data_IF_313127914860
#
_entry.id   IF_313127914860
#
_cell.length_a   1.000
_cell.length_b   1.000
_cell.length_c   1.000
_cell.angle_alpha   90.00
_cell.angle_beta   90.00
_cell.angle_gamma   90.00
#
_symmetry.space_group_name_H-M   'P 1'
#
loop_
_entity.id
_entity.type
_entity.pdbx_description
1 polymer ?
#
# COMPACT_ATOMS: atom_id res chain seq x y z
N UNK A 1 -6.49 32.55 2.60
CA UNK A 1 -6.08 32.60 1.27
C UNK A 1 -4.53 31.51 1.48
N UNK A 2 -5.17 30.09 1.27
CA UNK A 2 -3.85 28.77 1.21
C UNK A 2 -3.51 28.94 -0.20
N UNK A 3 -2.28 28.64 -0.39
CA UNK A 3 -1.91 28.50 -1.72
C UNK A 3 -2.32 26.66 -1.75
N UNK A 4 -2.30 26.10 -3.21
CA UNK A 4 -2.18 24.80 -3.86
C UNK A 4 -0.70 24.10 -3.42
N UNK A 5 -0.57 22.67 -3.22
CA UNK A 5 0.47 21.83 -3.39
C UNK A 5 0.48 21.43 -4.16
N UNK A 6 1.81 21.02 -4.61
CA UNK A 6 2.11 20.92 -6.23
C UNK A 6 1.30 19.38 -6.33
N UNK A 7 0.73 19.51 -7.57
CA UNK A 7 0.33 19.17 -8.81
C UNK A 7 1.44 18.73 -9.71
N UNK A 8 1.93 17.49 -10.05
CA UNK A 8 2.09 17.29 -11.38
C UNK A 8 1.79 16.44 -11.90
N UNK A 9 1.45 16.42 -13.28
CA UNK A 9 0.95 15.75 -14.73
C UNK A 9 2.01 15.26 -15.62
N UNK A 10 2.10 14.14 -16.10
CA UNK A 10 2.76 13.62 -16.84
C UNK A 10 2.19 13.10 -17.91
N UNK A 11 2.37 13.99 -19.25
CA UNK A 11 2.00 12.88 -20.34
C UNK A 11 3.39 13.36 -21.45
N UNK A 12 3.72 12.10 -22.07
CA UNK A 12 4.52 12.04 -23.13
C UNK A 12 4.66 11.16 -24.24
N UNK A 13 3.73 10.72 -25.26
CA UNK A 13 3.89 9.32 -25.89
C UNK A 13 5.19 9.29 -26.62
N UNK A 14 5.06 8.40 -26.90
CA UNK A 14 6.21 6.69 -27.67
C UNK A 14 6.54 7.23 -28.78
N UNK A 15 7.92 6.95 -29.25
CA UNK A 15 8.95 6.61 -30.33
C UNK A 15 9.81 5.66 -30.40
N UNK A 16 9.37 4.60 -31.03
CA UNK A 16 10.15 3.39 -32.32
C UNK A 16 11.39 3.05 -31.53
N UNK A 17 11.71 1.96 -31.77
CA UNK A 17 13.09 0.79 -32.12
C UNK A 17 13.09 0.98 -33.16
N UNK A 18 14.26 0.88 -33.42
CA UNK A 18 15.06 -0.55 -34.09
C UNK A 18 16.40 -1.32 -33.57
N UNK A 19 16.12 -2.61 -34.04
CA UNK A 19 17.59 -2.93 -34.12
C UNK A 19 18.76 -3.78 -33.33
N UNK A 20 18.47 -5.14 -33.58
CA UNK A 20 19.98 -6.21 -33.86
C UNK A 20 21.47 -5.83 -33.73
N UNK A 21 21.96 -6.37 -32.67
CA UNK A 21 22.85 -7.78 -32.64
C UNK A 21 24.40 -7.45 -32.06
N UNK A 22 25.16 -8.32 -31.48
CA UNK A 22 26.28 -9.03 -31.20
C UNK A 22 27.09 -8.18 -30.43
N UNK A 23 27.55 -9.77 -29.72
CA UNK A 23 29.20 -9.74 -29.02
C UNK A 23 30.47 -9.17 -29.42
N UNK A 24 31.45 -8.79 -28.96
CA UNK A 24 32.20 -9.56 -27.91
C UNK A 24 32.43 -9.91 -26.51
N UNK A 25 33.41 -10.83 -25.72
CA UNK A 25 33.77 -10.50 -25.00
C UNK A 25 34.77 -9.50 -24.06
N UNK A 26 35.14 -9.37 -23.46
CA UNK A 26 36.09 -8.95 -22.73
C UNK A 26 36.11 -9.26 -20.96
N UNK A 27 37.44 -10.16 -19.76
CA UNK A 27 36.87 -10.36 -18.41
C UNK A 27 37.16 -9.14 -17.78
N UNK A 28 37.02 -9.80 -15.97
CA UNK A 28 37.01 -8.65 -15.34
C UNK A 28 36.90 -8.75 -14.14
N UNK A 29 37.45 -9.88 -12.89
CA UNK A 29 37.40 -10.00 -11.71
C UNK A 29 36.06 -9.82 -11.31
N UNK A 30 35.39 -10.52 -10.42
CA UNK A 30 34.86 -10.63 -9.34
C UNK A 30 34.96 -11.80 -7.88
N UNK A 31 35.80 -11.55 -7.32
CA UNK A 31 36.39 -12.79 -5.87
C UNK A 31 34.63 -13.34 -5.74
N UNK A 32 34.72 -14.17 -5.16
CA UNK A 32 33.76 -15.41 -5.37
C UNK A 32 33.35 -15.14 -3.27
N UNK A 33 32.25 -14.83 -3.09
CA UNK A 33 32.03 -15.87 -1.41
C UNK A 33 32.42 -17.04 -1.09
N UNK A 34 33.12 -16.59 -0.51
CA UNK A 34 34.30 -18.09 0.52
C UNK A 34 32.53 -18.61 1.09
N UNK A 35 32.52 -20.35 0.58
CA UNK A 35 31.53 -21.24 0.84
C UNK A 35 33.13 -21.91 1.86
N UNK A 36 33.14 -22.16 3.42
CA UNK A 36 33.80 -23.30 3.66
C UNK A 36 32.95 -23.69 4.83
N UNK A 37 32.44 -25.08 5.54
CA UNK A 37 32.22 -25.84 6.12
C UNK A 37 33.53 -26.75 7.02
N UNK A 38 33.17 -26.35 8.57
CA UNK A 38 33.48 -27.10 9.63
C UNK A 38 33.97 -26.61 11.23
N UNK A 39 33.36 -27.15 11.71
CA UNK A 39 33.53 -28.48 13.15
C UNK A 39 32.51 -28.30 14.20
N UNK A 40 32.14 -29.54 14.48
CA UNK A 40 31.52 -29.71 15.56
C UNK A 40 32.18 -29.42 16.76
N UNK A 41 32.02 -29.23 17.96
CA UNK A 41 32.42 -29.34 19.32
C UNK A 41 30.96 -29.62 20.02
N UNK A 42 30.58 -30.19 21.24
CA UNK A 42 29.98 -30.60 21.71
C UNK A 42 29.96 -29.60 22.98
N UNK A 43 28.42 -29.95 23.70
CA UNK A 43 27.68 -29.53 25.00
C UNK A 43 28.84 -28.51 25.88
N UNK A 44 27.79 -27.09 26.31
CA UNK A 44 27.26 -27.00 27.65
C UNK A 44 26.03 -26.15 27.22
N UNK A 45 24.92 -27.04 28.33
CA UNK A 45 23.99 -26.40 28.77
C UNK A 45 23.40 -24.66 28.71
N UNK A 46 22.92 -24.37 27.68
CA UNK A 46 22.20 -22.85 28.07
C UNK A 46 20.79 -23.12 27.90
N UNK A 47 19.59 -23.74 28.65
CA UNK A 47 18.30 -24.04 28.23
C UNK A 47 17.67 -22.76 28.54
N UNK A 48 17.53 -22.01 27.47
CA UNK A 48 16.51 -20.99 26.85
C UNK A 48 16.98 -19.80 25.63
N UNK A 49 17.02 -19.85 24.78
CA UNK A 49 15.43 -19.69 24.38
C UNK A 49 14.58 -19.69 23.07
N UNK A 50 14.31 -20.95 23.33
CA UNK A 50 13.44 -21.24 22.34
C UNK A 50 11.50 -20.69 22.41
N UNK A 51 11.28 -20.38 23.61
CA UNK A 51 10.18 -19.86 23.97
C UNK A 51 9.76 -18.93 22.99
N UNK A 52 11.17 -18.06 23.83
CA UNK A 52 10.99 -16.12 22.97
C UNK A 52 10.83 -16.64 21.30
N UNK A 53 11.76 -17.55 21.05
CA UNK A 53 11.60 -17.60 19.36
C UNK A 53 10.15 -18.05 18.81
N UNK A 54 9.53 -19.17 19.38
CA UNK A 54 8.21 -19.59 19.04
C UNK A 54 6.92 -18.17 19.56
N UNK A 55 7.43 -17.53 20.45
CA UNK A 55 6.12 -16.56 20.86
C UNK A 55 6.15 -15.52 20.02
N UNK A 56 7.64 -15.12 19.34
CA UNK A 56 7.66 -14.08 18.12
C UNK A 56 7.20 -14.83 17.01
N UNK A 57 7.19 -16.23 16.88
CA UNK A 57 6.73 -16.51 15.58
C UNK A 57 5.43 -16.66 15.55
N UNK A 58 4.66 -16.77 16.45
CA UNK A 58 3.13 -16.84 16.72
C UNK A 58 2.77 -15.50 16.81
N UNK A 59 3.13 -14.45 17.34
CA UNK A 59 2.54 -13.21 16.99
C UNK A 59 3.26 -12.38 15.79
N UNK A 60 4.18 -12.95 14.39
CA UNK A 60 4.39 -12.80 13.43
C UNK A 60 2.98 -13.14 12.81
N UNK A 61 2.84 -14.52 13.00
CA UNK A 61 1.90 -15.20 11.83
C UNK A 61 0.46 -14.78 12.13
N UNK A 62 0.06 -14.55 13.53
CA UNK A 62 -1.28 -13.58 13.84
C UNK A 62 -1.27 -12.30 13.30
N UNK A 63 -0.60 -11.21 13.14
CA UNK A 63 -0.28 -10.00 12.64
C UNK A 63 -0.38 -10.54 11.14
N UNK A 64 0.48 -11.11 10.47
CA UNK A 64 0.44 -11.68 9.15
C UNK A 64 -1.24 -11.92 8.62
N UNK A 65 -1.63 -12.85 9.52
CA UNK A 65 -3.30 -13.57 9.56
C UNK A 65 -4.26 -12.39 9.55
N UNK A 66 -4.13 -11.79 10.20
CA UNK A 66 -4.70 -10.12 9.97
C UNK A 66 -4.35 -9.43 8.75
N UNK A 67 -4.00 -9.43 8.43
CA UNK A 67 -3.11 -8.09 7.06
C UNK A 67 -3.95 -9.06 6.02
N UNK A 68 -3.53 -10.32 5.81
CA UNK A 68 -4.35 -11.24 4.73
C UNK A 68 -5.46 -11.45 4.99
N UNK A 69 -6.20 -11.35 5.85
CA UNK A 69 -8.29 -10.87 6.25
C UNK A 69 -8.22 -9.90 5.56
N UNK A 70 -7.63 -8.76 6.17
CA UNK A 70 -8.06 -8.01 5.63
C UNK A 70 -7.86 -7.36 4.06
N UNK A 71 -6.52 -7.54 3.73
CA UNK A 71 -6.55 -7.76 2.01
C UNK A 71 -7.40 -8.82 1.05
N UNK A 72 -7.66 -9.74 1.93
CA UNK A 72 -9.10 -10.39 0.87
C UNK A 72 -10.03 -9.99 1.42
N UNK A 73 -10.47 -9.06 2.67
CA UNK A 73 -11.87 -8.83 2.18
C UNK A 73 -11.91 -7.33 1.44
N UNK A 74 -10.76 -6.30 0.91
CA UNK A 74 -10.37 -5.56 0.46
C UNK A 74 -10.80 -5.91 -1.16
N UNK A 75 -10.73 -7.20 -1.74
CA UNK A 75 -10.20 -7.64 -2.74
C UNK A 75 -12.02 -7.70 -3.01
N UNK A 76 -12.67 -8.52 -2.43
CA UNK A 76 -14.09 -8.84 -1.90
C UNK A 76 -14.97 -6.95 -1.95
N UNK A 77 -14.62 -6.24 -1.30
CA UNK A 77 -14.87 -4.84 -1.29
C UNK A 77 -14.75 -4.26 -2.71
N UNK A 78 -13.65 -4.55 -3.58
CA UNK A 78 -13.35 -3.70 -4.65
C UNK A 78 -14.76 -4.68 -6.06
N UNK A 79 -14.54 -5.93 -5.47
CA UNK A 79 -15.85 -6.73 -6.31
C UNK A 79 -17.17 -6.16 -6.50
N UNK A 80 -17.70 -5.56 -5.45
CA UNK A 80 -18.94 -5.07 -4.95
C UNK A 80 -19.18 -4.03 -5.40
N UNK A 81 -18.46 -3.11 -5.28
CA UNK A 81 -18.77 -1.33 -5.46
C UNK A 81 -17.76 -0.87 -5.93
N UNK A 82 -17.30 0.07 -7.07
CA UNK A 82 -16.51 0.63 -7.63
C UNK A 82 -16.10 1.94 -5.63
N UNK A 83 -14.32 1.89 -5.61
CA UNK A 83 -14.41 2.57 -4.62
C UNK A 83 -13.26 3.56 -4.85
N UNK A 84 -13.83 4.98 -4.79
CA UNK A 84 -13.60 6.47 -4.98
C UNK A 84 -12.20 6.72 -4.32
N UNK A 85 -11.93 6.17 -2.73
CA UNK A 85 -10.85 6.46 -1.75
C UNK A 85 -10.78 5.61 -1.13
N UNK A 86 -9.42 5.52 -0.66
CA UNK A 86 -9.10 4.54 0.57
C UNK A 86 -8.41 5.26 1.63
N UNK A 87 -8.11 4.91 2.51
CA UNK A 87 -7.53 5.48 3.75
C UNK A 87 -6.63 4.65 4.71
N UNK A 88 -5.49 4.91 5.10
CA UNK A 88 -4.72 4.23 5.40
C UNK A 88 -4.19 4.83 6.87
N UNK A 89 -4.57 4.69 8.14
CA UNK A 89 -4.91 5.77 9.37
C UNK A 89 -3.69 4.61 10.01
N UNK A 90 -2.77 5.65 10.38
CA UNK A 90 -1.76 4.65 11.81
C UNK A 90 -1.06 5.72 12.79
N UNK A 91 -1.51 4.61 14.10
CA UNK A 91 -1.64 5.33 14.94
C UNK A 91 -3.18 6.16 15.75
N UNK A 92 -3.03 6.25 16.92
CA UNK A 92 -4.39 6.90 17.51
C UNK A 92 -5.45 5.95 17.32
N UNK A 93 -6.70 6.81 16.69
CA UNK A 93 -8.15 6.35 16.00
C UNK A 93 -8.15 6.79 15.01
N UNK A 94 -9.45 6.59 14.23
CA UNK A 94 -10.08 6.34 12.84
C UNK A 94 -10.29 8.50 12.65
N UNK A 95 -10.86 8.68 14.10
CA UNK A 95 -11.28 10.34 13.67
C UNK A 95 -9.47 11.05 13.92
N UNK A 96 -8.79 10.81 14.51
CA UNK A 96 -7.75 11.18 14.79
C UNK A 96 -6.48 10.45 14.68
N UNK A 97 -5.78 10.55 14.17
CA UNK A 97 -4.88 9.26 13.53
C UNK A 97 -3.86 10.18 14.00
N UNK A 98 -2.19 9.30 14.32
CA UNK A 98 -0.93 10.03 14.45
C UNK A 98 -0.84 10.41 13.31
N UNK A 99 -0.70 9.38 11.89
CA UNK A 99 -0.74 9.42 10.49
C UNK A 99 -1.41 9.08 9.49
N UNK A 100 -1.50 9.52 8.94
CA UNK A 100 -2.80 9.08 7.43
C UNK A 100 -2.44 9.07 6.00
N UNK A 101 -2.73 8.15 5.17
CA UNK A 101 -2.03 8.33 3.75
C UNK A 101 -3.64 8.06 3.21
N UNK A 102 -3.93 8.44 2.02
CA UNK A 102 -4.84 8.50 1.07
C UNK A 102 -4.47 7.72 -0.30
N UNK A 103 -5.02 7.02 -0.92
CA UNK A 103 -5.20 6.94 -2.20
C UNK A 103 -6.86 6.99 -3.00
N UNK A 104 -6.55 8.60 -4.04
CA UNK A 104 -7.72 9.00 -4.42
C UNK A 104 -7.57 8.14 -6.11
N UNK A 105 -8.98 7.28 -6.42
CA UNK A 105 -9.05 6.38 -7.23
C UNK A 105 -10.38 7.37 -8.21
N UNK A 106 -10.71 8.40 -7.42
CA UNK A 106 -11.88 8.94 -8.00
C UNK A 106 -12.16 9.36 -9.69
N UNK A 107 -11.08 9.70 -9.95
CA UNK A 107 -10.98 10.14 -11.43
C UNK A 107 -10.08 8.81 -12.08
N UNK A 108 -10.32 8.13 -11.43
CA UNK A 108 -10.41 6.50 -12.59
C UNK A 108 -11.73 6.28 -13.21
N UNK A 109 -11.70 6.10 -14.68
CA UNK A 109 -12.65 5.97 -15.77
C UNK A 109 -12.93 4.18 -15.13
N UNK A 110 -14.03 3.50 -15.06
CA UNK A 110 -15.02 2.50 -15.00
C UNK A 110 -14.87 1.67 -15.96
N UNK A 111 -14.47 0.64 -16.30
CA UNK A 111 -14.73 0.24 -17.60
C UNK A 111 -14.39 0.58 -19.26
N UNK A 112 -12.93 1.13 -18.98
CA UNK A 112 -12.77 1.84 -20.04
C UNK A 112 -12.06 0.25 -20.57
N UNK A 113 -12.60 -0.12 -22.13
CA UNK A 113 -12.32 -0.84 -23.41
C UNK A 113 -10.75 -0.60 -23.90
N UNK A 114 -10.32 0.93 -23.67
CA UNK A 114 -9.15 1.00 -24.44
C UNK A 114 -7.95 0.36 -24.19
N UNK A 115 -7.17 -0.29 -25.36
CA UNK A 115 -6.04 -0.88 -25.06
C UNK A 115 -5.41 -0.93 -23.48
N UNK A 116 -5.53 -1.72 -23.08
CA UNK A 116 -5.56 -1.46 -20.93
C UNK A 116 -3.84 -2.16 -21.00
N UNK A 117 -3.79 -0.86 -20.36
CA UNK A 117 -1.84 -0.87 -20.01
C UNK A 117 -2.09 -1.84 -18.51
N UNK A 118 -1.14 -3.35 -18.40
CA UNK A 118 -1.09 -3.87 -17.63
C UNK A 118 -1.13 -3.40 -16.31
N UNK A 119 -1.71 -4.04 -14.89
CA UNK A 119 -1.65 -3.85 -13.65
C UNK A 119 -0.77 -3.86 -13.02
N UNK A 120 0.51 -4.99 -13.91
CA UNK A 120 1.93 -4.30 -13.31
C UNK A 120 2.63 -3.34 -13.86
N UNK A 121 2.50 -2.74 -14.93
CA UNK A 121 2.67 -1.55 -15.76
C UNK A 121 2.69 -0.04 -14.85
N UNK A 122 1.43 -0.27 -14.77
CA UNK A 122 0.92 0.82 -13.89
C UNK A 122 1.12 0.93 -12.47
N UNK A 123 1.13 -0.22 -11.73
CA UNK A 123 1.83 -0.73 -10.20
C UNK A 123 3.60 0.31 -10.62
N UNK A 124 4.01 -0.20 -11.22
CA UNK A 124 5.38 0.49 -11.69
C UNK A 124 5.49 1.58 -11.29
N UNK A 125 4.45 1.93 -12.37
CA UNK A 125 4.57 3.33 -12.78
C UNK A 125 4.37 4.21 -10.93
N UNK A 126 3.01 3.89 -10.44
CA UNK A 126 2.92 4.29 -9.04
C UNK A 126 3.59 4.32 -8.01
N UNK A 127 4.41 3.13 -7.93
CA UNK A 127 5.73 2.75 -6.64
C UNK A 127 7.08 3.89 -7.39
N UNK A 128 7.07 4.08 -8.62
CA UNK A 128 8.40 4.69 -9.37
C UNK A 128 7.75 6.20 -8.55
N UNK A 129 6.44 6.77 -8.93
CA UNK A 129 5.97 8.44 -8.50
C UNK A 129 6.15 8.91 -7.20
N UNK A 130 5.78 7.85 -6.50
CA UNK A 130 5.80 7.64 -4.84
C UNK A 130 7.35 8.14 -4.54
N UNK A 131 8.51 7.01 -5.12
CA UNK A 131 10.06 6.99 -4.91
C UNK A 131 10.16 8.51 -5.39
N UNK A 132 10.30 9.12 -6.27
CA UNK A 132 10.55 9.69 -6.93
C UNK A 132 9.81 11.00 -6.13
N UNK A 133 8.94 11.48 -4.85
CA UNK A 133 7.86 12.17 -4.41
C UNK A 133 8.69 12.18 -2.78
N UNK A 134 9.84 11.11 -2.37
CA UNK A 134 10.39 11.04 -0.92
C UNK A 134 9.18 10.97 0.09
N UNK A 135 8.26 9.97 -0.01
CA UNK A 135 7.48 10.21 0.44
C UNK A 135 7.54 9.78 1.72
N UNK A 136 8.45 8.84 2.32
CA UNK A 136 8.91 8.28 3.60
C UNK A 136 10.42 8.66 4.05
N UNK A 137 10.55 10.13 4.02
CA UNK A 137 12.06 10.50 4.02
C UNK A 137 12.47 10.50 5.90
N UNK A 138 11.30 10.50 6.38
CA UNK A 138 11.14 10.33 8.09
C UNK A 138 12.59 9.49 8.60
N UNK A 139 13.79 10.51 9.36
CA UNK A 139 14.88 9.98 9.84
C UNK A 139 14.72 9.18 11.04
N UNK A 140 13.59 9.38 11.35
CA UNK A 140 12.94 8.52 13.13
C UNK A 140 12.25 7.33 12.94
N UNK A 141 12.87 6.30 13.47
CA UNK A 141 12.22 4.77 13.09
C UNK A 141 10.35 5.40 14.51
N UNK A 142 9.33 5.41 13.40
CA UNK A 142 7.95 4.96 14.00
C UNK A 142 8.31 4.12 15.04
N UNK A 143 7.48 4.22 16.21
CA UNK A 143 6.74 3.42 17.13
C UNK A 143 5.88 2.30 16.42
N UNK A 144 5.94 0.91 16.71
CA UNK A 144 4.86 0.31 16.53
C UNK A 144 3.44 0.65 16.79
N UNK A 145 2.46 0.96 15.76
CA UNK A 145 1.59 1.34 15.86
C UNK A 145 0.14 0.04 15.24
N UNK A 146 -0.85 0.45 15.70
CA UNK A 146 -2.37 -0.02 15.16
C UNK A 146 -2.58 0.41 13.70
N UNK A 147 -2.52 -0.29 12.52
CA UNK A 147 -3.43 0.48 11.46
C UNK A 147 -4.67 0.14 11.43
N UNK A 148 -5.71 0.87 10.86
CA UNK A 148 -7.03 1.21 10.49
C UNK A 148 -7.02 0.92 9.01
N UNK A 149 -7.94 0.17 8.05
CA UNK A 149 -8.07 0.76 6.62
C UNK A 149 -9.62 1.19 6.66
N UNK A 150 -9.41 2.50 6.47
CA UNK A 150 -11.25 2.51 5.52
C UNK A 150 -11.46 2.80 4.45
N UNK A 151 -12.21 2.72 3.56
CA UNK A 151 -12.61 2.39 2.01
C UNK A 151 -13.87 2.95 1.83
N UNK A 152 -14.33 4.02 0.65
CA UNK A 152 -15.48 4.31 0.63
C UNK A 152 -15.86 3.26 -0.53
N UNK A 153 -17.61 3.18 -0.80
CA UNK A 153 -18.21 2.35 -1.49
C UNK A 153 -19.65 2.72 -1.29
N UNK A 154 -20.25 2.25 -2.68
CA UNK A 154 -21.90 2.80 -2.33
C UNK A 154 -22.47 1.98 -1.51
N UNK A 155 -23.20 2.91 -0.89
CA UNK A 155 -24.77 2.44 0.75
C UNK A 155 -24.59 1.34 0.52
N UNK A 156 -25.34 1.08 -0.51
CA UNK A 156 -26.09 -0.38 -0.98
C UNK A 156 -25.43 -1.65 -1.30
N UNK A 157 -24.01 -1.40 -1.20
CA UNK A 157 -22.89 -2.43 -1.85
C UNK A 157 -23.52 -3.98 -1.74
N UNK A 158 -23.44 -4.37 0.09
CA UNK A 158 -24.59 -5.58 0.77
C UNK A 158 -23.20 -6.15 1.51
N UNK A 159 -22.22 -4.50 1.80
CA UNK A 159 -20.91 -4.60 2.65
C UNK A 159 -21.19 -5.54 3.70
N UNK A 160 -20.71 -6.42 3.96
CA UNK A 160 -21.52 -7.53 5.54
C UNK A 160 -19.79 -6.95 6.80
N UNK A 161 -18.67 -7.21 6.31
CA UNK A 161 -16.98 -7.19 7.20
C UNK A 161 -17.21 -6.14 7.07
N UNK A 162 -16.62 -4.81 6.48
CA UNK A 162 -16.56 -3.95 6.64
C UNK A 162 -17.85 -3.21 7.48
N UNK A 163 -17.12 -1.56 8.81
CA UNK A 163 -18.62 -1.47 8.74
C UNK A 163 -19.02 0.09 8.66
N UNK A 164 -19.78 0.52 8.08
CA UNK A 164 -20.24 1.62 7.49
C UNK A 164 -20.30 2.81 8.80
N UNK A 165 -19.91 3.98 8.46
CA UNK A 165 -19.57 4.93 9.01
C UNK A 165 -20.12 6.53 8.52
N UNK A 166 -21.42 6.67 8.57
CA UNK A 166 -22.24 7.15 8.04
C UNK A 166 -21.72 9.03 8.83
N UNK A 167 -21.27 9.26 9.67
CA UNK A 167 -20.52 10.38 9.89
C UNK A 167 -19.41 10.38 10.09
N UNK A 168 -18.61 9.64 9.19
CA UNK A 168 -17.10 9.87 9.34
C UNK A 168 -16.72 11.19 8.50
N UNK A 169 -15.71 11.82 8.88
CA UNK A 169 -14.85 13.04 8.48
C UNK A 169 -13.53 12.54 8.27
N UNK A 170 -13.11 13.16 6.75
CA UNK A 170 -11.42 12.72 6.77
C UNK A 170 -10.94 14.00 7.37
N UNK A 171 -9.67 12.78 8.40
CA UNK A 171 -8.97 14.21 9.44
C UNK A 171 -8.32 14.80 9.01
N UNK A 172 -8.49 16.34 9.81
CA UNK A 172 -7.63 17.37 9.34
C UNK A 172 -6.53 17.49 9.86
N UNK A 173 -5.43 16.57 10.43
CA UNK A 173 -4.02 16.60 11.10
C UNK A 173 -3.65 14.85 10.83
N UNK A 174 -2.53 14.97 10.84
CA UNK A 174 -1.92 13.52 10.76
C UNK A 174 -1.72 13.20 8.83
N UNK A 175 -1.69 14.15 8.38
CA UNK A 175 -1.69 13.64 6.54
C UNK A 175 -0.32 13.12 6.46
N UNK A 176 -0.03 12.71 5.96
CA UNK A 176 1.27 12.34 5.04
C UNK A 176 1.05 12.39 3.66
N UNK A 177 0.02 11.21 3.44
CA UNK A 177 0.60 11.72 1.34
C UNK A 177 -0.33 11.35 1.27
N UNK A 178 -1.44 12.06 0.23
CA UNK A 178 -2.25 11.74 -1.36
C UNK A 178 -1.41 11.44 -2.14
N UNK A 179 -2.55 10.00 -2.90
CA UNK A 179 -1.62 9.49 -3.89
C UNK A 179 -2.57 9.95 -4.76
N UNK A 180 -2.86 10.49 -6.22
CA UNK A 180 -3.97 10.65 -6.82
C UNK A 180 -3.61 10.35 -8.13
N UNK A 181 -5.10 8.99 -8.67
CA UNK A 181 -4.43 8.49 -9.64
C UNK A 181 -5.54 9.22 -10.80
N UNK A 182 -5.07 8.75 -11.98
CA UNK A 182 -5.83 9.17 -13.29
C UNK A 182 -5.74 8.97 -14.42
N UNK A 183 -6.28 9.09 -15.32
CA UNK A 183 -6.20 8.26 -16.87
C UNK A 183 -5.91 8.96 -18.27
N UNK A 184 -5.46 10.80 -17.48
CA UNK A 184 -5.82 11.74 -18.62
C UNK A 184 -7.02 12.29 -18.93
N UNK A 185 -7.95 11.53 -19.03
CA UNK A 185 -9.52 12.06 -19.37
C UNK A 185 -10.15 12.85 -18.56
N UNK A 186 -11.11 13.71 -19.54
CA UNK A 186 -11.60 15.07 -18.58
C UNK A 186 -12.37 14.47 -17.53
N UNK A 187 -12.76 14.97 -16.13
CA UNK A 187 -13.04 14.21 -15.00
C UNK A 187 -14.67 13.74 -15.13
N UNK A 188 -14.55 12.25 -15.60
CA UNK A 188 -15.91 11.90 -15.19
C UNK A 188 -16.83 12.85 -14.24
N UNK A 189 -18.44 13.11 -14.13
CA UNK A 189 -18.89 13.61 -13.35
C UNK A 189 -18.74 12.95 -11.55
N UNK A 190 -18.22 13.80 -11.07
CA UNK A 190 -17.97 13.09 -9.77
C UNK A 190 -18.39 11.71 -9.40
N UNK A 191 -18.36 10.84 -9.45
CA UNK A 191 -19.16 9.34 -9.50
C UNK A 191 -20.31 10.01 -8.08
N UNK A 192 -21.22 9.69 -8.70
CA UNK A 192 -22.34 10.34 -7.76
C UNK A 192 -22.24 10.18 -6.01
N UNK A 193 -21.05 11.26 -5.85
CA UNK A 193 -20.54 10.87 -4.45
C UNK A 193 -21.39 11.23 -3.13
N UNK A 194 -22.55 11.33 -3.32
CA UNK A 194 -23.36 11.52 -2.34
C UNK A 194 -24.31 9.66 -1.95
N UNK A 195 -23.58 8.88 -2.56
CA UNK A 195 -24.38 7.64 -2.17
C UNK A 195 -23.19 7.18 -1.45
N UNK A 196 -21.87 7.13 -1.55
CA UNK A 196 -20.69 7.17 -1.23
C UNK A 196 -21.15 6.94 0.31
N UNK A 197 -20.35 6.13 0.94
CA UNK A 197 -20.03 6.41 2.06
C UNK A 197 -18.77 5.40 2.66
N UNK A 198 -18.51 6.00 4.53
CA UNK A 198 -16.87 5.41 4.39
C UNK A 198 -17.10 4.48 5.33
N UNK A 199 -16.21 2.88 4.71
CA UNK A 199 -16.85 1.84 5.66
C UNK A 199 -15.35 1.76 6.44
N UNK A 200 -15.48 1.44 7.37
CA UNK A 200 -14.18 0.86 8.36
C UNK A 200 -13.95 -0.57 8.84
N UNK A 201 -12.54 -1.27 8.61
CA UNK A 201 -11.95 -2.25 8.82
C UNK A 201 -12.57 -2.66 10.48
N UNK A 202 -13.26 -3.72 10.85
CA UNK A 202 -13.40 -4.03 11.89
C UNK A 202 -12.31 -4.28 12.91
N UNK A 203 -11.06 -5.04 12.14
CA UNK A 203 -10.03 -5.33 12.72
C UNK A 203 -9.07 -4.17 12.70
N UNK A 204 -8.10 -3.58 13.82
CA UNK A 204 -7.09 -3.37 13.68
C UNK A 204 -5.63 -4.08 13.82
N UNK A 205 -4.56 -4.10 12.49
CA UNK A 205 -3.85 -4.17 12.07
C UNK A 205 -2.55 -4.01 13.10
N UNK A 206 -1.79 -4.89 14.10
CA UNK A 206 -0.54 -4.57 14.46
C UNK A 206 0.94 -4.55 14.11
N UNK A 207 1.34 -3.60 14.15
CA UNK A 207 2.57 -3.82 13.39
C UNK A 207 3.38 -4.47 14.47
N UNK A 208 4.38 -5.18 13.94
CA UNK A 208 5.08 -6.13 14.67
C UNK A 208 6.85 -6.09 14.00
N UNK A 209 7.78 -5.97 14.60
CA UNK A 209 9.41 -5.83 14.43
C UNK A 209 10.27 -6.44 15.73
N UNK A 210 11.12 -7.44 15.05
CA UNK A 210 11.47 -8.28 16.38
C UNK A 210 13.20 -7.67 16.48
#
# INVERSE_FOLDING_TARGET
MAAPGPEVPSELSPAAAPGKARDPELGGLFPPCCYLPGEQSEDTARKKPRITTEVSSRKCQQALAELESVLSHLEDFFARTLVPRVLILLGGNALSPKEFYELDLSRLAPFSVDQSLSTAACLRRLFRAIFMADAFSELQAPPLMGTIVMVQGHRDCGEDWFRPKLNYRVPSRGHKLTVTLSCGRPSIPAVASEDYIWFQAPVTLKGFHE
#
